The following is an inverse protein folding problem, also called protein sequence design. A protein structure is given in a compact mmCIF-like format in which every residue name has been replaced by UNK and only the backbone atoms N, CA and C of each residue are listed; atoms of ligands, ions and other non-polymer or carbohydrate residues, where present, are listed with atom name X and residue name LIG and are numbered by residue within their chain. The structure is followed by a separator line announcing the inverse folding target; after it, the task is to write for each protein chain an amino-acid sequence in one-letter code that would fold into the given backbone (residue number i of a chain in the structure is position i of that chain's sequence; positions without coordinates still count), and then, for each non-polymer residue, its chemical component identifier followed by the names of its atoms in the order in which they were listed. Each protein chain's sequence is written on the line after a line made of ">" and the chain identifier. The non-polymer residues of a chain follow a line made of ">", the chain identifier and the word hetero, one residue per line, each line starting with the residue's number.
data_IF_008154130757
#
_entry.id   IF_008154130757
#
_cell.length_a   1.000
_cell.length_b   1.000
_cell.length_c   1.000
_cell.angle_alpha   90.00
_cell.angle_beta   90.00
_cell.angle_gamma   90.00
#
_symmetry.space_group_name_H-M   'P 1'
#
loop_
_entity.id
_entity.type
_entity.pdbx_description
1 polymer ?
#
# COMPACT_ATOMS: atom_id res chain seq x y z
N UNK A 1 -15.34 -33.93 27.83
CA UNK A 1 -15.93 -34.77 26.61
C UNK A 1 -16.24 -33.05 26.00
N UNK A 2 -16.06 -31.58 26.62
CA UNK A 2 -15.82 -30.53 25.89
C UNK A 2 -14.84 -29.73 24.87
N UNK A 3 -13.59 -30.55 25.68
CA UNK A 3 -12.26 -30.89 24.98
C UNK A 3 -11.94 -31.40 23.39
N UNK A 4 -12.27 -32.29 23.24
CA UNK A 4 -12.72 -32.72 22.08
C UNK A 4 -13.47 -32.20 20.91
N UNK A 5 -14.35 -31.68 21.15
CA UNK A 5 -15.18 -30.91 20.01
C UNK A 5 -14.74 -29.82 19.57
N UNK A 6 -14.31 -29.00 20.27
CA UNK A 6 -13.42 -27.22 19.84
C UNK A 6 -12.34 -27.49 19.20
N UNK A 7 -11.15 -28.88 19.78
CA UNK A 7 -10.41 -29.08 18.66
C UNK A 7 -10.30 -29.76 17.15
N UNK A 8 -11.57 -30.54 16.92
CA UNK A 8 -12.05 -31.03 16.09
C UNK A 8 -12.76 -30.01 14.82
N UNK A 9 -13.34 -29.18 15.75
CA UNK A 9 -14.31 -27.85 14.64
C UNK A 9 -13.21 -27.00 14.27
N UNK A 10 -11.71 -26.79 14.54
CA UNK A 10 -10.81 -25.83 14.39
C UNK A 10 -10.03 -26.99 13.16
N UNK A 11 -9.72 -27.81 13.09
CA UNK A 11 -9.35 -28.82 12.79
C UNK A 11 -10.27 -28.63 11.02
N UNK A 12 -11.24 -28.58 11.29
CA UNK A 12 -12.64 -29.24 9.88
C UNK A 12 -12.56 -28.10 9.03
N UNK A 13 -12.94 -26.68 9.78
CA UNK A 13 -12.45 -25.44 9.21
C UNK A 13 -11.15 -24.91 8.52
N UNK A 14 -10.03 -25.45 9.15
CA UNK A 14 -8.97 -25.23 8.88
C UNK A 14 -8.36 -26.25 7.33
N UNK A 15 -9.10 -27.22 7.71
CA UNK A 15 -9.11 -28.18 6.17
C UNK A 15 -9.67 -27.70 5.13
N UNK A 16 -10.60 -27.00 4.86
CA UNK A 16 -11.34 -25.93 4.05
C UNK A 16 -10.44 -25.50 3.65
N UNK A 17 -9.67 -24.30 3.87
CA UNK A 17 -9.16 -23.28 3.28
C UNK A 17 -7.55 -23.59 3.01
N UNK A 18 -7.32 -25.15 3.08
CA UNK A 18 -5.85 -25.11 3.07
C UNK A 18 -5.91 -26.19 2.06
N UNK A 19 -6.71 -26.38 0.54
CA UNK A 19 -6.58 -27.73 -0.39
C UNK A 19 -4.88 -27.12 -1.11
N UNK A 20 -4.69 -26.07 -1.39
CA UNK A 20 -3.69 -24.93 -2.22
C UNK A 20 -2.16 -25.19 -1.54
N UNK A 21 -2.23 -25.19 -0.04
CA UNK A 21 -0.27 -24.85 0.75
C UNK A 21 -0.63 -25.63 1.84
N UNK A 22 -0.30 -27.16 1.52
CA UNK A 22 -0.21 -27.71 2.72
C UNK A 22 0.63 -27.71 3.74
N UNK A 23 2.20 -27.27 3.25
CA UNK A 23 3.21 -27.18 3.87
C UNK A 23 2.94 -26.28 5.58
N UNK A 24 2.22 -25.09 4.68
CA UNK A 24 2.19 -23.55 5.61
C UNK A 24 0.72 -23.91 6.89
N UNK A 25 -0.01 -24.73 6.42
CA UNK A 25 -0.93 -25.17 7.19
C UNK A 25 -1.02 -25.74 8.43
N UNK A 26 -0.07 -26.83 8.00
CA UNK A 26 1.10 -27.92 9.08
C UNK A 26 1.57 -27.24 10.04
N UNK A 27 3.01 -26.59 9.31
CA UNK A 27 3.43 -25.41 10.45
C UNK A 27 2.80 -24.83 11.09
N UNK A 28 1.77 -24.11 10.79
CA UNK A 28 0.58 -23.08 11.52
C UNK A 28 -0.24 -24.15 12.63
N UNK A 29 -0.62 -25.34 12.44
CA UNK A 29 -1.50 -26.06 12.78
C UNK A 29 -0.02 -26.90 13.95
N UNK A 30 1.08 -27.01 13.72
CA UNK A 30 2.37 -27.31 14.87
C UNK A 30 2.66 -26.08 15.59
N UNK A 31 2.71 -25.19 15.43
CA UNK A 31 2.69 -23.44 15.98
C UNK A 31 1.43 -23.48 17.08
N UNK A 32 0.77 -24.03 16.76
CA UNK A 32 -0.87 -23.55 16.93
C UNK A 32 -1.03 -24.55 18.12
N UNK A 33 -0.75 -26.20 18.21
CA UNK A 33 -0.38 -27.27 19.00
C UNK A 33 0.36 -26.96 19.96
N UNK A 34 1.78 -26.32 19.87
CA UNK A 34 2.73 -26.12 21.02
C UNK A 34 2.27 -24.70 21.14
N UNK A 35 1.67 -23.70 21.29
CA UNK A 35 1.40 -22.97 22.19
C UNK A 35 -0.44 -23.57 22.83
N UNK A 36 -0.74 -24.32 22.60
CA UNK A 36 -2.13 -24.75 23.66
C UNK A 36 -1.77 -26.15 24.27
N UNK A 37 -0.44 -26.57 24.41
CA UNK A 37 0.40 -27.32 24.76
C UNK A 37 1.08 -26.22 26.16
N UNK A 38 1.47 -25.08 25.99
CA UNK A 38 2.19 -24.62 27.04
C UNK A 38 0.95 -23.46 27.46
N UNK A 39 -0.31 -23.48 27.11
CA UNK A 39 -1.19 -22.35 27.94
C UNK A 39 -1.75 -23.49 28.96
N UNK A 40 -2.07 -24.86 28.32
CA UNK A 40 -2.44 -26.20 28.96
C UNK A 40 -1.10 -25.97 30.08
N UNK A 41 -0.10 -26.16 29.88
CA UNK A 41 1.13 -26.52 30.99
C UNK A 41 0.63 -25.33 32.31
N UNK A 42 0.95 -24.11 31.48
CA UNK A 42 0.59 -23.04 32.32
C UNK A 42 0.00 -22.49 33.46
N UNK A 43 -1.27 -22.85 32.93
CA UNK A 43 -2.61 -22.63 33.46
C UNK A 43 -3.37 -21.37 33.00
N UNK A 44 -2.59 -20.53 31.80
CA UNK A 44 -2.83 -19.20 31.97
C UNK A 44 -4.16 -19.18 30.84
N UNK A 45 -5.35 -19.22 31.46
CA UNK A 45 -6.54 -18.68 30.57
C UNK A 45 -7.00 -17.94 29.86
N UNK A 46 -6.48 -16.96 30.57
CA UNK A 46 -6.89 -15.80 30.39
C UNK A 46 -6.08 -14.44 29.44
N UNK A 47 -5.18 -15.57 29.01
CA UNK A 47 -4.42 -14.75 27.21
C UNK A 47 -5.55 -15.22 26.36
N UNK A 48 -6.53 -14.52 25.66
CA UNK A 48 -6.45 -14.66 24.60
C UNK A 48 -5.78 -13.97 23.28
N UNK A 49 -4.59 -13.11 24.44
CA UNK A 49 -3.49 -12.90 23.71
C UNK A 49 -2.38 -13.86 23.44
N UNK A 50 -2.59 -15.30 23.61
CA UNK A 50 -1.32 -16.72 23.83
C UNK A 50 -1.79 -17.16 22.02
N UNK A 51 -2.77 -17.26 20.97
CA UNK A 51 -2.75 -17.25 20.07
C UNK A 51 -2.35 -16.18 19.02
N UNK A 52 -2.02 -15.16 18.89
CA UNK A 52 -1.63 -14.21 18.06
C UNK A 52 -0.42 -14.42 17.89
N UNK A 53 -0.15 -14.74 16.73
CA UNK A 53 1.29 -14.90 15.86
C UNK A 53 2.15 -13.66 15.94
N UNK A 54 3.13 -13.20 16.27
CA UNK A 54 3.32 -11.86 16.73
C UNK A 54 3.47 -11.48 15.09
N UNK A 55 2.94 -10.82 14.49
CA UNK A 55 3.10 -10.01 13.19
C UNK A 55 4.22 -9.59 13.09
N UNK A 56 5.48 -9.01 14.28
CA UNK A 56 6.34 -8.22 14.17
C UNK A 56 7.51 -9.19 13.62
N UNK A 57 7.31 -10.55 13.88
CA UNK A 57 8.69 -11.60 13.77
C UNK A 57 8.44 -12.23 12.09
N UNK A 58 6.86 -12.13 11.43
CA UNK A 58 6.90 -13.18 10.19
C UNK A 58 7.62 -12.24 9.07
N UNK A 59 7.73 -12.78 8.20
CA UNK A 59 8.38 -11.87 7.28
C UNK A 59 7.26 -11.48 6.28
N UNK A 60 7.40 -10.24 4.98
CA UNK A 60 6.35 -9.76 4.51
C UNK A 60 5.41 -10.73 4.02
N UNK A 61 5.48 -11.38 3.40
CA UNK A 61 5.05 -12.04 2.42
C UNK A 61 3.99 -13.06 3.43
N UNK A 62 4.93 -13.55 4.11
CA UNK A 62 4.10 -14.65 5.61
C UNK A 62 2.90 -13.46 6.40
N UNK A 63 3.19 -12.43 6.42
CA UNK A 63 2.57 -11.56 7.44
C UNK A 63 0.98 -10.69 5.97
N UNK A 64 1.38 -10.80 4.80
CA UNK A 64 0.37 -10.69 3.90
C UNK A 64 -0.77 -11.95 3.58
N UNK A 65 -0.27 -12.88 3.87
CA UNK A 65 -0.88 -14.64 3.78
C UNK A 65 -1.61 -14.09 5.01
N UNK A 66 -1.37 -13.56 6.49
CA UNK A 66 -2.22 -14.11 7.45
C UNK A 66 -3.29 -13.03 7.59
N UNK A 67 -2.46 -11.62 6.95
CA UNK A 67 -3.30 -10.33 7.76
C UNK A 67 -3.93 -9.86 6.60
N UNK A 68 -3.42 -10.12 5.43
CA UNK A 68 -3.76 -9.68 3.89
C UNK A 68 -4.14 -10.30 2.53
N UNK A 69 -4.84 -11.46 3.00
CA UNK A 69 -4.99 -12.90 2.47
C UNK A 69 -4.99 -11.94 0.47
N UNK A 70 -6.73 -11.44 0.59
CA UNK A 70 -6.89 -11.27 -0.68
C UNK A 70 -5.59 -9.93 -1.23
N UNK A 71 -5.13 -9.72 -0.91
CA UNK A 71 -3.45 -9.10 -1.53
C UNK A 71 -2.63 -10.40 -2.48
N UNK A 72 -2.45 -11.59 -1.71
CA UNK A 72 -2.03 -12.28 -2.07
C UNK A 72 -2.80 -13.31 -3.23
N UNK A 73 -3.96 -12.94 -3.93
CA UNK A 73 -4.77 -13.92 -4.43
C UNK A 73 -4.08 -14.57 -5.81
N UNK A 74 -2.83 -13.26 -6.75
CA UNK A 74 -2.03 -13.73 -7.06
C UNK A 74 -0.65 -13.05 -6.50
N UNK A 75 0.51 -13.50 -7.24
CA UNK A 75 1.96 -13.75 -7.07
C UNK A 75 1.73 -12.17 -6.96
N UNK A 76 2.67 -11.55 -5.93
CA UNK A 76 3.33 -10.38 -6.21
C UNK A 76 4.36 -9.57 -7.49
N UNK A 77 4.29 -9.26 -7.92
CA UNK A 77 5.20 -8.09 -8.71
C UNK A 77 6.47 -7.96 -8.07
N UNK A 78 7.11 -8.13 -9.45
CA UNK A 78 8.65 -7.26 -8.97
C UNK A 78 9.02 -6.07 -8.14
N UNK A 79 7.95 -5.04 -8.63
CA UNK A 79 7.21 -3.74 -8.34
C UNK A 79 7.29 -3.48 -6.47
N UNK A 80 6.04 -4.61 -6.80
CA UNK A 80 5.85 -4.74 -5.59
C UNK A 80 6.87 -5.55 -4.30
N UNK A 81 7.00 -6.21 -4.57
CA UNK A 81 8.45 -6.79 -3.86
C UNK A 81 9.30 -5.60 -3.56
N UNK A 82 10.26 -4.64 -4.69
CA UNK A 82 11.15 -3.85 -3.99
C UNK A 82 10.22 -3.06 -3.09
N UNK A 83 9.29 -2.41 -3.37
CA UNK A 83 8.68 -1.39 -2.44
C UNK A 83 8.34 -2.27 -0.53
N UNK A 84 8.39 -3.56 -0.57
CA UNK A 84 8.09 -4.44 0.44
C UNK A 84 9.37 -4.36 0.82
N UNK A 85 10.47 -4.61 -0.05
CA UNK A 85 11.99 -4.64 0.54
C UNK A 85 12.33 -3.32 0.84
N UNK A 86 12.08 -2.44 0.62
CA UNK A 86 12.42 -0.74 0.89
C UNK A 86 11.75 -0.41 2.27
N UNK A 87 10.50 -0.99 2.52
CA UNK A 87 9.88 -1.25 3.65
C UNK A 87 10.28 -1.90 4.43
N UNK A 88 10.72 -3.12 4.62
CA UNK A 88 11.50 -3.82 5.51
C UNK A 88 13.29 -2.89 6.29
N UNK A 89 13.58 -2.55 5.14
CA UNK A 89 14.73 -2.00 5.52
C UNK A 89 14.55 -0.60 6.03
N UNK A 90 13.37 -0.24 6.46
CA UNK A 90 13.44 0.69 7.66
C UNK A 90 14.10 0.58 9.02
N UNK A 91 14.59 1.29 9.34
CA UNK A 91 15.06 0.85 10.94
C UNK A 91 14.77 2.08 11.54
N UNK A 92 14.43 2.05 13.13
CA UNK A 92 14.17 3.25 14.07
C UNK A 92 15.23 4.43 13.69
N UNK A 93 14.79 5.31 14.11
CA UNK A 93 16.57 6.55 13.92
C UNK A 93 16.80 7.15 12.39
N UNK A 94 16.98 6.00 11.42
CA UNK A 94 17.91 6.36 10.54
C UNK A 94 16.10 6.66 9.51
N UNK A 95 16.83 7.83 8.51
CA UNK A 95 16.34 7.91 6.99
C UNK A 95 17.09 7.69 6.01
N UNK A 96 15.98 6.99 5.56
CA UNK A 96 16.23 5.79 4.49
C UNK A 96 16.27 6.50 3.17
N UNK A 97 16.92 6.40 2.18
CA UNK A 97 16.65 7.04 0.76
C UNK A 97 14.97 7.01 0.63
N UNK A 98 14.33 8.25 0.21
CA UNK A 98 13.00 8.10 -0.34
C UNK A 98 13.23 7.23 -1.49
N UNK A 99 11.95 6.65 -1.50
CA UNK A 99 11.11 5.76 -2.17
C UNK A 99 10.78 6.16 -3.47
N UNK A 100 10.64 6.11 -4.65
CA UNK A 100 10.10 6.75 -6.03
C UNK A 100 9.92 5.60 -7.00
N UNK A 101 8.31 5.41 -7.00
CA UNK A 101 8.10 4.59 -7.26
C UNK A 101 6.88 4.78 -8.58
N UNK A 102 6.82 4.70 -10.29
CA UNK A 102 6.09 4.94 -10.65
C UNK A 102 5.50 3.78 -11.85
N UNK A 103 4.28 3.07 -11.45
CA UNK A 103 3.60 1.78 -11.38
C UNK A 103 1.83 2.48 -12.19
N UNK A 104 1.82 0.92 -13.33
CA UNK A 104 0.74 1.61 -14.38
C UNK A 104 -0.41 2.07 -13.49
N UNK A 105 -1.01 1.99 -14.20
CA UNK A 105 -2.94 2.02 -13.34
C UNK A 105 -3.55 0.63 -13.40
N UNK A 106 -4.37 0.50 -12.10
CA UNK A 106 -4.21 -0.83 -11.63
C UNK A 106 -3.24 -1.85 -11.26
N UNK A 107 -1.88 -1.21 -11.12
CA UNK A 107 -0.91 -1.99 -10.54
C UNK A 107 -0.78 -1.98 -8.77
N UNK A 108 -1.68 -1.89 -7.95
CA UNK A 108 -1.53 -2.16 -6.61
C UNK A 108 -0.84 -1.50 -6.02
N UNK A 109 -0.70 -0.15 -6.70
CA UNK A 109 -0.18 1.43 -5.66
C UNK A 109 -0.58 0.97 -4.14
N UNK A 110 -1.38 1.86 -3.72
CA UNK A 110 -2.41 2.43 -2.97
C UNK A 110 -2.15 1.34 -1.95
N UNK A 111 -2.98 -0.25 -2.24
CA UNK A 111 -2.83 -1.54 -1.44
C UNK A 111 -1.75 -1.70 -1.06
N UNK A 112 -0.53 -1.90 -1.85
CA UNK A 112 0.23 -1.83 -1.48
C UNK A 112 1.17 -1.12 -0.57
N UNK A 113 0.71 0.44 -1.02
CA UNK A 113 1.39 1.24 0.52
C UNK A 113 0.47 1.68 1.65
N UNK A 114 -0.96 1.10 1.65
CA UNK A 114 -1.37 0.69 3.00
C UNK A 114 -1.22 -0.63 3.83
N UNK A 115 -0.90 -1.60 3.15
CA UNK A 115 -0.27 -2.94 3.72
C UNK A 115 1.04 -2.47 4.41
N UNK A 116 1.32 -1.78 3.41
CA UNK A 116 3.13 -1.04 4.10
C UNK A 116 3.04 -0.34 5.38
N UNK A 117 2.14 0.23 5.00
CA UNK A 117 1.97 1.67 6.60
C UNK A 117 1.33 0.77 8.02
N UNK A 118 0.43 -0.10 7.72
CA UNK A 118 -0.03 -1.51 8.58
C UNK A 118 1.42 -2.44 9.15
N UNK A 119 1.75 -2.55 8.16
CA UNK A 119 3.48 -3.65 8.87
C UNK A 119 4.44 -3.01 9.29
N UNK A 120 4.79 -1.62 8.83
CA UNK A 120 5.30 -0.19 9.83
C UNK A 120 4.86 -0.34 11.66
N UNK A 121 3.21 -0.16 11.49
CA UNK A 121 2.63 0.53 12.78
C UNK A 121 3.07 -0.81 13.80
N UNK A 122 2.78 -2.59 12.97
CA UNK A 122 3.26 -3.73 13.76
C UNK A 122 4.43 -3.76 14.13
N UNK A 123 5.68 -3.41 13.22
CA UNK A 123 7.02 -3.17 13.50
C UNK A 123 7.43 -2.23 14.31
N UNK A 124 6.58 -1.33 14.95
CA UNK A 124 6.71 -0.31 15.44
C UNK A 124 7.90 0.66 15.00
N UNK A 125 8.54 0.73 14.00
CA UNK A 125 9.84 1.31 12.76
C UNK A 125 9.26 2.88 13.25
N UNK A 126 8.20 3.55 12.93
CA UNK A 126 7.96 4.71 13.00
C UNK A 126 6.59 4.71 13.44
N UNK A 127 6.26 6.25 14.40
CA UNK A 127 5.52 6.27 15.07
C UNK A 127 4.26 7.23 14.34
N UNK A 128 4.67 8.34 13.31
CA UNK A 128 3.19 9.15 12.54
C UNK A 128 3.72 9.39 11.21
N UNK A 129 2.46 8.40 10.64
CA UNK A 129 2.01 8.77 9.17
C UNK A 129 1.50 9.38 9.03
N UNK A 130 1.96 10.18 7.58
CA UNK A 130 1.38 11.60 6.96
C UNK A 130 0.55 11.09 5.76
N UNK A 131 -0.57 10.15 5.13
CA UNK A 131 -0.88 9.75 3.99
C UNK A 131 -1.19 10.89 2.95
N UNK A 132 -0.75 11.00 1.90
CA UNK A 132 -0.97 12.44 1.49
C UNK A 132 -1.63 12.12 -0.06
N UNK A 133 -2.78 12.51 -0.54
CA UNK A 133 -3.12 12.56 -1.38
C UNK A 133 -4.05 13.62 -2.49
N UNK A 134 -3.91 13.72 -3.98
CA UNK A 134 -4.61 15.13 -4.29
C UNK A 134 -6.01 15.33 -3.79
N UNK A 135 -6.90 14.83 -2.91
CA UNK A 135 -7.78 15.24 -2.54
C UNK A 135 -7.88 14.70 -0.66
N UNK A 136 -8.85 15.43 0.24
CA UNK A 136 -9.03 14.91 1.37
C UNK A 136 -9.94 13.53 1.21
N UNK A 137 -10.62 13.33 0.78
CA UNK A 137 -11.40 12.38 0.67
C UNK A 137 -10.72 11.94 -0.06
N UNK A 138 -9.78 11.24 -1.06
CA UNK A 138 -9.11 9.88 -1.33
C UNK A 138 -7.91 9.83 0.19
N UNK A 139 -7.24 10.75 0.55
CA UNK A 139 -6.77 10.46 1.68
C UNK A 139 -7.27 9.47 3.03
N UNK A 140 -8.79 9.81 3.16
CA UNK A 140 -9.19 9.65 4.13
C UNK A 140 -9.97 7.97 3.81
N UNK A 141 -9.73 8.10 2.53
CA UNK A 141 -10.25 6.31 2.17
C UNK A 141 -9.05 5.46 2.68
N UNK A 142 -8.12 5.46 2.08
CA UNK A 142 -6.98 5.01 2.11
C UNK A 142 -6.27 5.00 3.82
N UNK A 143 -6.78 5.81 4.81
CA UNK A 143 -6.54 5.78 5.88
C UNK A 143 -7.13 5.03 6.57
N UNK A 144 -8.45 5.06 6.19
CA UNK A 144 -9.90 4.22 6.84
C UNK A 144 -8.94 2.84 6.34
N UNK A 145 -8.68 2.45 5.18
CA UNK A 145 -8.55 0.98 4.94
C UNK A 145 -7.30 0.19 5.63
N UNK A 146 -6.15 1.71 5.89
CA UNK A 146 -4.97 1.71 6.59
C UNK A 146 -5.76 0.66 8.29
N UNK A 147 -6.33 1.66 8.84
CA UNK A 147 -7.15 1.47 10.07
C UNK A 147 -7.76 0.22 10.10
N UNK A 148 -8.62 -0.64 9.38
CA UNK A 148 -9.34 -2.05 8.98
C UNK A 148 -7.90 -2.72 8.74
N UNK A 149 -7.22 -2.86 7.96
CA UNK A 149 -5.83 -3.65 8.26
C UNK A 149 -5.19 -4.00 9.69
N UNK A 150 -4.55 -2.84 10.12
CA UNK A 150 -4.04 -2.33 11.46
C UNK A 150 -5.29 -3.43 12.72
N UNK A 151 -6.44 -3.25 12.26
CA UNK A 151 -7.18 -3.83 13.31
C UNK A 151 -7.41 -5.57 13.54
N UNK A 152 -7.19 -5.84 11.69
CA UNK A 152 -6.80 -7.37 11.75
C UNK A 152 -5.48 -7.60 12.21
N UNK A 153 -4.33 -6.68 12.41
CA UNK A 153 -3.54 -7.41 12.98
C UNK A 153 -3.03 -7.04 14.25
N UNK A 154 -4.51 -6.84 15.01
CA UNK A 154 -4.61 -7.09 16.37
C UNK A 154 -3.97 -5.69 17.19
N UNK A 155 -3.69 -4.23 16.29
CA UNK A 155 -3.24 -3.72 16.54
C UNK A 155 -4.52 -2.78 17.18
N UNK A 156 -4.57 -2.22 19.06
CA UNK A 156 -5.54 -1.33 19.27
C UNK A 156 -5.45 -0.17 18.96
N UNK A 157 -6.85 0.26 19.34
CA UNK A 157 -7.00 2.01 19.80
C UNK A 157 -6.31 2.70 20.53
N UNK A 158 -5.93 3.66 20.57
CA UNK A 158 -5.33 4.72 21.94
C UNK A 158 -6.88 5.22 22.59
N UNK A 159 -7.08 4.59 23.78
CA UNK A 159 -8.28 4.81 24.69
C UNK A 159 -7.68 5.80 25.48
N UNK A 160 -8.89 6.85 26.21
CA UNK A 160 -8.36 7.88 26.85
C UNK A 160 -9.22 7.47 27.99
N UNK A 161 -8.77 8.14 29.62
CA UNK A 161 -8.68 7.89 31.06
C UNK A 161 -10.24 6.96 31.17
N UNK A 162 -11.57 7.40 30.16
CA UNK A 162 -13.08 6.76 29.76
C UNK A 162 -13.44 5.88 29.18
N UNK A 163 -12.11 4.82 28.61
CA UNK A 163 -12.35 4.38 27.72
C UNK A 163 -12.74 4.63 26.20
N UNK A 164 -12.99 5.74 25.96
CA UNK A 164 -13.21 6.12 24.43
C UNK A 164 -12.22 5.97 23.66
N UNK A 165 -12.16 6.24 22.44
CA UNK A 165 -11.17 6.09 21.42
C UNK A 165 -10.52 8.13 21.73
N UNK A 166 -9.45 8.35 21.52
CA UNK A 166 -8.98 9.21 21.37
C UNK A 166 -8.60 10.04 19.73
N UNK A 167 -9.27 9.48 19.09
CA UNK A 167 -8.58 9.74 17.71
C UNK A 167 -9.14 8.41 16.57
N UNK A 168 -10.46 7.56 16.16
CA UNK A 168 -10.37 6.73 15.17
C UNK A 168 -11.04 6.90 14.17
N UNK A 169 -10.77 7.45 12.96
CA UNK A 169 -11.91 8.43 12.49
C UNK A 169 -10.90 8.01 10.98
N UNK A 170 -12.14 8.47 10.01
CA UNK A 170 -11.69 8.39 8.71
C UNK A 170 -10.35 9.32 8.11
N UNK A 171 -10.46 10.45 8.68
CA UNK A 171 -8.63 11.46 8.61
C UNK A 171 -7.88 11.25 9.52
N UNK A 172 -8.19 10.53 11.26
CA UNK A 172 -7.09 10.12 11.77
C UNK A 172 -7.20 8.68 12.59
N UNK A 173 -6.26 8.36 12.52
CA UNK A 173 -5.96 7.04 13.56
C UNK A 173 -5.24 7.59 14.53
N UNK A 174 -5.40 6.69 15.88
CA UNK A 174 -4.31 6.70 17.36
C UNK A 174 -4.15 5.45 17.61
N UNK A 175 -3.00 4.96 17.74
CA UNK A 175 -2.76 3.51 18.29
C UNK A 175 -2.45 3.30 19.61
N UNK A 176 -3.00 2.02 20.30
CA UNK A 176 -2.27 2.16 21.77
C UNK A 176 -0.31 1.91 21.47
N UNK A 177 -0.21 1.53 20.64
CA UNK A 177 1.03 0.88 20.28
C UNK A 177 1.97 2.26 20.42
N UNK A 178 1.42 3.37 20.00
CA UNK A 178 1.61 5.05 19.88
C UNK A 178 1.99 5.17 18.08
N UNK A 179 1.87 4.56 17.62
CA UNK A 179 1.37 4.50 15.75
C UNK A 179 0.41 5.47 15.69
N UNK A 180 0.73 6.83 14.91
CA UNK A 180 -0.34 6.92 14.29
C UNK A 180 -0.85 7.86 12.91
N UNK A 181 -1.64 8.06 12.60
CA UNK A 181 -1.77 8.73 10.67
C UNK A 181 -2.93 9.17 11.00
N UNK A 182 -2.10 10.67 9.80
CA UNK A 182 -2.97 11.54 9.50
C UNK A 182 -3.38 11.36 8.08
N UNK A 183 -4.58 11.83 7.38
CA UNK A 183 -4.71 11.67 6.07
C UNK A 183 -4.64 13.41 5.69
N UNK A 184 -3.48 13.55 4.78
CA UNK A 184 -4.06 15.08 4.15
C UNK A 184 -4.12 15.14 2.62
N UNK A 185 -5.05 15.88 2.53
CA UNK A 185 -5.30 16.31 0.69
C UNK A 185 -4.60 17.80 0.51
N UNK A 186 -4.39 18.03 -0.36
CA UNK A 186 -3.32 18.79 -0.96
C UNK A 186 -4.27 19.67 -1.72
N UNK A 187 -5.78 19.34 -1.94
CA UNK A 187 -7.11 20.49 -1.92
C UNK A 187 -7.19 21.16 -0.61
N UNK A 188 -6.99 21.01 0.75
CA UNK A 188 -7.62 21.36 1.48
C UNK A 188 -6.16 22.89 2.28
N UNK A 189 -5.42 22.97 1.45
CA UNK A 189 -4.49 23.96 2.10
C UNK A 189 -3.44 24.02 3.29
N UNK A 190 -2.76 24.43 3.71
CA UNK A 190 -1.36 23.48 4.51
C UNK A 190 -1.62 23.99 6.16
N UNK A 191 -2.63 23.43 6.99
CA UNK A 191 -3.20 23.29 7.88
C UNK A 191 -2.90 22.66 8.84
N UNK A 192 -2.12 22.21 10.03
CA UNK A 192 -1.90 20.81 10.65
C UNK A 192 -1.57 19.66 10.34
N UNK A 193 -0.14 19.61 9.84
CA UNK A 193 0.59 18.65 9.61
C UNK A 193 1.46 18.03 10.68
N UNK A 194 1.24 18.71 11.84
CA UNK A 194 1.52 18.30 13.04
C UNK A 194 0.52 17.38 13.88
N UNK A 195 0.72 16.70 14.50
CA UNK A 195 -0.21 16.04 15.58
C UNK A 195 0.28 15.69 16.85
N UNK A 196 0.14 16.97 17.50
CA UNK A 196 0.55 17.18 19.10
C UNK A 196 2.00 17.84 18.73
N UNK A 197 2.95 17.01 19.17
CA UNK A 197 4.18 17.17 19.30
C UNK A 197 5.07 16.46 18.70
N UNK A 198 4.49 15.89 17.61
CA UNK A 198 5.06 14.64 17.09
C UNK A 198 5.08 15.32 15.75
N UNK A 199 6.30 15.12 14.80
CA UNK A 199 6.36 15.22 13.58
C UNK A 199 6.47 14.41 12.45
N UNK A 200 5.74 13.97 11.75
CA UNK A 200 5.81 12.85 10.79
C UNK A 200 7.45 12.44 10.34
N UNK A 201 7.21 10.88 10.81
CA UNK A 201 8.81 10.12 10.48
C UNK A 201 8.37 9.39 9.30
N UNK A 202 7.23 9.17 8.74
CA UNK A 202 6.58 8.60 7.52
C UNK A 202 6.30 9.27 6.92
N UNK A 203 6.24 9.39 5.54
CA UNK A 203 5.33 10.00 4.67
C UNK A 203 4.84 9.06 3.38
N UNK A 204 3.66 9.52 2.94
CA UNK A 204 3.25 8.24 1.95
C UNK A 204 2.70 9.53 1.16
N UNK A 205 3.17 9.43 -0.16
CA UNK A 205 2.65 10.55 -1.44
C UNK A 205 2.12 9.36 -1.99
N UNK A 206 0.76 9.49 -2.40
CA UNK A 206 -0.32 8.39 -3.33
C UNK A 206 -1.28 8.57 -4.42
N UNK A 207 -1.11 9.19 -5.37
CA UNK A 207 -1.96 9.88 -6.15
C UNK A 207 -2.17 11.33 -6.45
N UNK A 208 -0.89 12.52 -6.08
CA UNK A 208 -1.29 13.25 -6.01
C UNK A 208 -1.55 14.12 -7.43
N UNK A 209 -1.25 13.55 -8.36
CA UNK A 209 -1.20 14.34 -9.76
C UNK A 209 -2.58 13.98 -10.20
N UNK A 210 -3.20 14.78 -10.88
CA UNK A 210 -4.58 14.69 -11.50
C UNK A 210 -4.75 14.91 -13.32
N UNK A 211 -5.83 14.09 -13.80
CA UNK A 211 -5.07 14.06 -15.03
C UNK A 211 -5.87 16.20 -15.87
N UNK A 212 -6.59 16.89 -15.04
CA UNK A 212 -7.02 18.18 -14.98
C UNK A 212 -5.97 19.13 -14.64
N UNK A 213 -4.78 18.46 -13.97
CA UNK A 213 -4.60 19.26 -13.35
C UNK A 213 -3.76 20.54 -14.14
N UNK A 214 -4.05 21.92 -14.45
CA UNK A 214 -3.47 23.17 -14.71
C UNK A 214 -1.86 23.07 -14.50
N UNK A 215 -0.99 23.71 -15.08
CA UNK A 215 0.27 24.23 -14.21
C UNK A 215 0.29 24.84 -12.77
N UNK A 216 -0.86 25.95 -12.72
CA UNK A 216 -0.95 26.44 -11.82
C UNK A 216 -1.28 25.16 -10.53
N UNK A 217 -2.16 24.43 -10.36
CA UNK A 217 -2.85 23.49 -9.69
C UNK A 217 -1.11 22.42 -9.72
N UNK A 218 -0.33 22.33 -10.24
CA UNK A 218 0.79 21.45 -10.62
C UNK A 218 1.57 22.52 -9.35
N UNK A 219 2.08 24.10 -9.52
CA UNK A 219 3.04 24.13 -8.97
C UNK A 219 2.46 24.53 -7.58
N UNK A 220 1.24 24.54 -7.14
CA UNK A 220 0.80 24.76 -5.89
C UNK A 220 0.86 23.49 -5.42
N UNK A 221 0.70 22.37 -5.72
CA UNK A 221 0.99 21.10 -5.20
C UNK A 221 2.22 21.11 -4.80
N UNK A 222 3.47 21.07 -5.69
CA UNK A 222 4.80 21.78 -5.35
C UNK A 222 5.12 22.16 -4.24
N UNK A 223 4.42 23.58 -4.35
CA UNK A 223 4.90 24.55 -3.25
C UNK A 223 4.42 23.60 -1.54
N UNK A 224 3.33 23.03 -1.66
CA UNK A 224 2.66 22.62 -0.34
C UNK A 224 3.42 21.67 0.15
N UNK A 225 3.86 20.63 -1.23
CA UNK A 225 4.79 19.44 -0.18
C UNK A 225 6.09 20.18 -0.14
N UNK A 226 7.26 20.98 -0.49
CA UNK A 226 8.40 21.59 -0.56
C UNK A 226 8.65 22.51 0.83
N UNK A 227 7.39 22.89 0.43
CA UNK A 227 7.03 24.26 1.44
C UNK A 227 6.55 24.27 3.13
N UNK A 228 5.58 22.84 2.99
CA UNK A 228 4.69 22.52 3.76
C UNK A 228 5.24 21.46 4.53
N UNK A 229 4.96 20.70 3.82
CA UNK A 229 4.89 18.69 3.89
C UNK A 229 6.19 18.47 4.43
N UNK A 230 7.65 18.84 3.84
CA UNK A 230 8.77 18.22 3.54
C UNK A 230 9.23 19.06 4.68
N UNK A 231 8.94 19.96 5.01
CA UNK A 231 9.72 20.77 6.23
C UNK A 231 9.38 20.82 7.53
N UNK A 232 8.16 19.94 7.54
CA UNK A 232 7.31 19.91 8.55
C UNK A 232 8.04 18.00 9.66
N UNK A 233 8.46 17.75 8.77
CA UNK A 233 9.13 15.81 8.82
C UNK A 233 10.14 15.37 9.99
N UNK A 234 10.10 14.74 10.38
CA UNK A 234 11.72 14.55 11.55
C UNK A 234 12.31 14.35 10.54
N UNK A 235 13.68 14.32 11.52
CA UNK A 235 15.21 13.97 11.18
C UNK A 235 15.43 12.56 10.33
N UNK A 236 14.33 11.51 10.69
CA UNK A 236 14.16 10.10 10.45
C UNK A 236 13.39 9.72 9.39
N UNK A 237 12.89 10.99 8.98
CA UNK A 237 11.63 10.54 8.14
C UNK A 237 11.96 9.58 6.99
N UNK A 238 11.20 8.67 7.03
CA UNK A 238 10.85 7.69 5.70
C UNK A 238 9.85 7.99 4.85
N UNK A 239 10.18 8.43 3.18
CA UNK A 239 9.52 8.70 2.16
C UNK A 239 9.20 7.98 1.54
N UNK A 240 7.91 7.72 0.75
CA UNK A 240 7.69 7.18 -0.53
C UNK A 240 7.16 7.97 -1.54
N UNK A 241 6.93 7.59 -2.46
CA UNK A 241 5.91 8.87 -3.56
C UNK A 241 5.71 7.98 -4.26
N UNK A 242 4.49 7.05 -4.85
CA UNK A 242 3.91 6.57 -5.86
C UNK A 242 2.81 7.25 -6.36
N UNK A 243 2.97 6.58 -8.01
CA UNK A 243 2.22 7.23 -8.75
C UNK A 243 2.23 6.38 -10.35
N UNK A 244 1.06 7.02 -11.12
CA UNK A 244 1.39 6.43 -12.59
C UNK A 244 1.70 7.97 -13.14
N UNK A 245 2.42 7.86 -14.47
CA UNK A 245 2.58 8.93 -15.12
C UNK A 245 1.94 9.32 -15.33
N UNK A 246 1.26 10.22 -15.46
CA UNK A 246 -0.15 11.36 -16.12
C UNK A 246 0.36 12.09 -17.14
N UNK A 247 0.99 12.89 -17.13
CA UNK A 247 1.77 13.92 -18.17
C UNK A 247 3.15 14.10 -17.95
N UNK A 248 3.98 14.79 -18.47
CA UNK A 248 5.51 15.20 -18.55
C UNK A 248 5.52 16.27 -17.19
N UNK A 249 4.13 17.47 -17.28
CA UNK A 249 4.61 18.27 -16.50
C UNK A 249 3.41 17.95 -15.14
N UNK A 250 3.24 16.96 -15.06
CA UNK A 250 2.77 16.70 -13.00
C UNK A 250 3.86 16.55 -12.48
N UNK A 251 3.34 16.49 -11.04
CA UNK A 251 4.53 16.29 -10.13
C UNK A 251 5.48 14.96 -10.37
N UNK A 252 5.41 13.54 -10.36
CA UNK A 252 5.54 12.87 -10.80
C UNK A 252 6.51 13.15 -12.34
N UNK A 253 6.35 13.53 -12.64
CA UNK A 253 6.86 13.82 -13.98
C UNK A 253 7.96 14.62 -14.10
N UNK A 254 8.04 15.85 -13.10
CA UNK A 254 9.30 16.69 -13.03
C UNK A 254 10.34 15.57 -12.05
N UNK A 255 9.78 15.30 -11.04
CA UNK A 255 10.23 14.24 -10.55
C UNK A 255 11.14 13.17 -10.89
N UNK A 256 10.82 12.34 -12.14
CA UNK A 256 11.04 11.72 -12.90
C UNK A 256 12.34 12.05 -14.03
N UNK A 257 12.06 13.41 -14.12
CA UNK A 257 12.98 13.80 -15.42
C UNK A 257 13.76 14.61 -14.85
N UNK A 258 14.16 14.72 -13.22
CA UNK A 258 14.81 15.38 -12.49
C UNK A 258 14.72 16.93 -12.86
N UNK A 259 13.60 17.74 -13.25
CA UNK A 259 13.60 18.95 -13.31
C UNK A 259 13.25 19.56 -11.90
N UNK A 260 12.33 18.76 -11.10
CA UNK A 260 12.08 19.88 -9.95
C UNK A 260 13.25 18.84 -8.72
N UNK A 261 13.54 19.72 -8.65
CA UNK A 261 14.72 19.71 -6.87
C UNK A 261 14.16 19.61 -5.67
N UNK A 262 13.22 18.02 -5.55
CA UNK A 262 13.50 17.77 -4.32
C UNK A 262 13.64 16.49 -4.45
N UNK A 263 13.52 16.09 -3.49
CA UNK A 263 13.56 13.90 -2.58
C UNK A 263 15.09 13.76 -3.50
N UNK A 264 16.06 14.41 -3.49
CA UNK A 264 17.37 14.19 -4.28
C UNK A 264 17.98 13.09 -3.59
N UNK A 265 17.73 12.56 -2.14
CA UNK A 265 18.28 11.24 -1.85
C UNK A 265 17.11 10.23 -1.62
N UNK A 266 17.24 9.64 -3.02
CA UNK A 266 16.50 8.49 -3.26
C UNK A 266 16.80 7.14 -4.38
N UNK A 267 15.97 6.78 -3.77
CA UNK A 267 16.41 5.50 -5.04
C UNK A 267 14.71 5.55 -5.85
N UNK A 268 15.66 5.41 -7.28
CA UNK A 268 14.09 5.69 -7.87
C UNK A 268 14.39 4.21 -8.69
N UNK A 269 12.86 3.82 -8.63
CA UNK A 269 12.89 2.70 -9.60
C UNK A 269 12.50 3.28 -10.83
N UNK A 270 12.64 1.60 -12.09
CA UNK A 270 12.37 2.04 -13.85
C UNK A 270 11.46 2.22 -13.65
N UNK A 271 10.38 3.20 -14.36
CA UNK A 271 8.65 2.93 -14.70
C UNK A 271 8.68 1.89 -15.08
N UNK A 272 7.45 1.43 -14.57
CA UNK A 272 6.54 -0.29 -14.45
C UNK A 272 5.48 -0.01 -15.34
N UNK A 273 5.34 -0.39 -16.81
CA UNK A 273 4.28 -0.18 -17.45
C UNK A 273 3.23 -1.30 -17.17
N UNK A 274 2.23 -2.04 -17.71
CA UNK A 274 1.61 -2.66 -17.64
C UNK A 274 1.92 -4.33 -18.25
N UNK A 275 2.35 -3.74 -19.36
CA UNK A 275 2.74 -4.67 -20.66
C UNK A 275 4.38 -4.21 -21.02
N UNK A 276 5.31 -5.27 -20.54
CA UNK A 276 6.80 -4.77 -21.36
C UNK A 276 6.67 -4.92 -22.69
N UNK A 277 6.98 -4.09 -23.39
CA UNK A 277 7.69 -4.52 -25.05
C UNK A 277 6.17 -4.57 -25.69
N UNK A 278 5.21 -3.84 -24.88
CA UNK A 278 3.61 -4.00 -25.79
C UNK A 278 3.87 -3.67 -27.54
N UNK A 279 2.96 -4.87 -27.85
CA UNK A 279 2.59 -4.69 -29.29
C UNK A 279 1.20 -4.59 -29.84
N UNK A 280 0.59 -4.04 -30.74
CA UNK A 280 -0.36 -4.22 -30.62
C UNK A 280 -0.85 -3.56 -32.40
N UNK A 281 -2.22 -4.27 -33.04
CA UNK A 281 -2.10 -3.71 -34.11
C UNK A 281 -4.01 -3.15 -34.11
N UNK A 282 -4.19 -2.54 -34.80
CA UNK A 282 -5.68 -2.01 -35.25
C UNK A 282 -6.65 -3.46 -36.39
N UNK A 283 -7.53 -2.97 -36.06
CA UNK A 283 -8.38 -4.13 -36.99
C UNK A 283 -9.16 -3.69 -37.36
N UNK A 284 -10.59 -3.68 -38.04
CA UNK A 284 -11.78 -3.79 -38.64
C UNK A 284 -12.72 -4.73 -37.67
N UNK A 285 -13.45 -3.97 -36.83
CA UNK A 285 -14.96 -4.70 -36.08
C UNK A 285 -16.25 -5.06 -37.33
N UNK A 286 -16.92 -6.30 -36.69
CA UNK A 286 -18.06 -6.83 -37.77
C UNK A 286 -18.78 -5.44 -38.05
N UNK A 287 -19.06 -4.30 -37.01
CA UNK A 287 -19.48 -3.21 -37.36
C UNK A 287 -19.40 -1.58 -37.70
N UNK A 288 -17.80 -2.15 -38.67
CA UNK A 288 -16.96 -1.25 -39.03
C UNK A 288 -16.32 -0.13 -38.69
N UNK A 289 -16.18 -0.19 -36.71
CA UNK A 289 -15.46 0.49 -36.32
C UNK A 289 -14.09 -0.26 -36.12
N UNK A 290 -13.13 0.67 -35.79
CA UNK A 290 -11.39 0.56 -35.53
C UNK A 290 -11.34 -0.33 -34.09
N UNK A 291 -10.94 -2.02 -34.25
CA UNK A 291 -10.54 -2.31 -32.98
C UNK A 291 -9.12 -1.88 -32.97
N UNK A 292 -8.03 -2.40 -31.85
CA UNK A 292 -7.16 -2.41 -31.42
C UNK A 292 -6.93 -4.21 -30.70
N UNK A 293 -5.92 -5.23 -31.29
CA UNK A 293 -5.30 -6.06 -30.47
C UNK A 293 -3.75 -5.98 -30.69
N UNK A 294 -3.75 -6.57 -28.89
CA UNK A 294 -2.90 -6.99 -28.93
C UNK A 294 -1.85 -7.87 -29.10
N UNK A 295 -0.67 -7.61 -29.88
CA UNK A 295 0.03 -9.19 -30.76
C UNK A 295 1.14 -9.32 -29.91
N UNK A 296 1.60 -8.45 -28.48
CA UNK A 296 3.02 -9.35 -28.26
C UNK A 296 3.27 -8.21 -26.92
N UNK A 297 4.18 -8.81 -26.17
CA UNK A 297 4.77 -8.03 -24.65
C UNK A 297 4.62 -9.27 -23.65
N UNK A 298 5.08 -8.27 -23.00
CA UNK A 298 4.82 -9.49 -21.27
C UNK A 298 4.40 -8.83 -20.22
N UNK A 299 3.13 -9.41 -19.32
CA UNK A 299 2.63 -8.64 -18.57
C UNK A 299 3.47 -8.44 -17.23
N UNK A 300 3.70 -7.09 -17.53
CA UNK A 300 4.73 -7.20 -15.57
C UNK A 300 4.04 -7.58 -14.62
N UNK A 301 2.69 -8.50 -14.78
CA UNK A 301 2.34 -8.87 -13.10
C UNK A 301 0.69 -9.49 -13.64
N UNK A 302 0.88 -11.08 -13.34
CA UNK A 302 0.15 -11.98 -13.63
C UNK A 302 -1.71 -11.45 -13.49
N UNK A 303 -1.69 -10.87 -12.39
CA UNK A 303 -3.11 -10.46 -12.04
C UNK A 303 -3.45 -9.44 -13.18
N UNK A 304 -2.70 -9.09 -13.77
CA UNK A 304 -3.00 -7.68 -14.80
C UNK A 304 -2.77 -8.51 -16.73
N UNK A 305 -2.84 -9.98 -16.31
CA UNK A 305 -2.06 -10.36 -18.31
C UNK A 305 -2.81 -9.87 -19.28
N UNK A 306 -2.22 -10.23 -20.41
CA UNK A 306 -2.75 -9.60 -21.86
C UNK A 306 -4.00 -10.13 -21.92
N UNK A 307 -5.20 -10.59 -21.36
CA UNK A 307 -6.15 -10.59 -21.62
C UNK A 307 -7.51 -9.65 -20.85
N UNK A 308 -6.64 -9.48 -19.34
CA UNK A 308 -7.10 -8.12 -18.73
C UNK A 308 -6.73 -6.81 -19.49
N UNK A 309 -5.62 -6.67 -19.78
CA UNK A 309 -5.07 -5.64 -20.65
C UNK A 309 -6.16 -5.77 -21.82
N UNK A 310 -6.48 -6.75 -23.00
CA UNK A 310 -6.77 -6.34 -24.00
C UNK A 310 -8.54 -5.83 -23.88
N UNK A 311 -9.10 -6.50 -23.06
CA UNK A 311 -10.36 -5.80 -22.62
C UNK A 311 -10.34 -4.19 -21.92
N UNK A 312 -9.56 -3.94 -21.14
CA UNK A 312 -9.32 -2.40 -20.89
C UNK A 312 -9.34 -1.63 -21.94
N UNK A 313 -8.39 -2.21 -23.49
CA UNK A 313 -8.10 -0.99 -24.36
C UNK A 313 -9.71 -1.41 -25.34
N UNK A 314 -10.43 -2.43 -25.20
CA UNK A 314 -11.88 -2.82 -25.74
C UNK A 314 -12.65 -1.92 -24.69
N UNK A 315 -12.81 -1.95 -23.88
CA UNK A 315 -13.33 -0.74 -22.77
C UNK A 315 -13.13 0.20 -22.77
N UNK A 316 -12.02 1.23 -22.40
CA UNK A 316 -11.91 2.98 -22.44
C UNK A 316 -10.85 3.34 -23.98
N UNK A 317 -10.22 2.62 -24.63
CA UNK A 317 -9.45 2.81 -26.16
C UNK A 317 -8.55 2.50 -25.44
N UNK A 318 -7.63 2.48 -27.04
CA UNK A 318 -6.31 1.99 -26.72
C UNK A 318 -5.34 3.62 -26.17
N UNK A 319 -5.69 4.65 -26.74
CA UNK A 319 -4.80 5.75 -25.93
C UNK A 319 -5.01 5.95 -24.43
N UNK A 320 -6.34 5.58 -23.90
CA UNK A 320 -6.45 5.77 -22.65
C UNK A 320 -5.81 4.63 -21.70
N UNK A 321 -5.56 3.63 -22.46
CA UNK A 321 -4.83 2.82 -21.97
C UNK A 321 -2.80 2.76 -22.06
N UNK A 322 -2.83 3.09 -23.23
CA UNK A 322 -1.55 3.98 -23.59
C UNK A 322 -0.72 4.81 -22.28
N UNK A 323 -1.77 5.91 -22.14
CA UNK A 323 -1.45 6.71 -20.79
C UNK A 323 -1.42 5.94 -19.52
N UNK A 324 -2.50 5.57 -19.28
CA UNK A 324 -3.19 5.36 -18.05
C UNK A 324 -2.12 3.87 -17.71
N UNK A 325 -1.73 2.98 -18.46
CA UNK A 325 -0.86 1.71 -18.44
C UNK A 325 -0.04 1.24 -18.62
N UNK A 326 1.10 2.18 -19.68
CA UNK A 326 2.26 2.07 -20.40
C UNK A 326 2.98 3.40 -20.24
N UNK A 327 1.92 4.97 -19.54
CA UNK A 327 2.62 5.92 -19.48
C UNK A 327 3.37 6.59 -20.65
N UNK A 328 2.69 6.07 -21.85
CA UNK A 328 3.08 6.77 -22.95
C UNK A 328 2.34 8.61 -22.87
N UNK A 329 2.53 9.04 -22.30
CA UNK A 329 1.89 10.48 -22.12
C UNK A 329 2.02 11.38 -23.74
N UNK A 330 1.32 11.31 -24.29
CA UNK A 330 1.51 12.37 -25.58
C UNK A 330 2.43 13.42 -25.38
N UNK A 331 2.97 13.76 -25.96
CA UNK A 331 2.91 15.27 -26.22
C UNK A 331 1.54 16.03 -26.76
N UNK A 332 1.07 16.82 -25.67
CA UNK A 332 -0.14 17.37 -26.45
C UNK A 332 0.31 18.90 -26.85
#
# INVERSE_FOLDING_TARGET
>A
MAQNRFSKNISDEFKQYTRSDKPLALALLEALDGQIEDVIKTGDYDSGRAFAVDGASLDYKQWLRTYAPHAMSSSLGTHHERAWEWAESITPGVAPPALIECWFRGGGKSTTMEHIAARIAVKGTRRFLLYVCSTQEAADRHVSDIGHTMERCGIERALNKYGFSKGWNASKLRTANGFNVLAFGLDTGARGVKLDHLRPDFIILDDIDELDDSVNRVDKKISTITQTILPAKSTDCAIVFVQNKIHANSVMGQVLSGELDMLQYRVQSPIVPAVQGLTYEPFEREDGRTGYKITGGTPTWSHKDISVCQREIDDYGVISFLRECQHEVGVG
#
